data_IF_491534366896
#
_entry.id   IF_491534366896
#
_cell.length_a   1.000
_cell.length_b   1.000
_cell.length_c   1.000
_cell.angle_alpha   90.00
_cell.angle_beta   90.00
_cell.angle_gamma   90.00
#
_symmetry.space_group_name_H-M   'P 1'
#
loop_
_entity.id
_entity.type
_entity.pdbx_description
1 polymer ?
#
# COMPACT_ATOMS: atom_id res chain seq x y z
N UNK A 1 -19.68 13.63 3.14
CA UNK A 1 -19.62 12.47 3.15
C UNK A 1 -20.23 11.93 3.46
N UNK A 2 -20.78 10.96 2.77
CA UNK A 2 -21.78 10.52 2.56
C UNK A 2 -22.13 9.10 3.98
N UNK A 3 -23.27 9.10 4.68
CA UNK A 3 -23.27 8.60 6.04
C UNK A 3 -22.50 6.84 6.16
N UNK A 4 -22.80 6.64 4.52
CA UNK A 4 -22.12 4.81 4.62
C UNK A 4 -20.35 4.99 4.74
N UNK A 5 -20.00 5.64 4.01
CA UNK A 5 -19.00 6.39 4.12
C UNK A 5 -17.78 6.86 5.09
N UNK A 6 -18.80 7.49 6.12
CA UNK A 6 -18.55 7.87 7.44
C UNK A 6 -18.19 6.78 8.27
N UNK A 7 -18.74 5.92 8.35
CA UNK A 7 -19.51 4.53 9.19
C UNK A 7 -18.28 3.56 8.81
N UNK A 8 -18.26 3.20 7.49
CA UNK A 8 -16.96 2.50 6.93
C UNK A 8 -15.83 2.93 7.66
N UNK A 9 -15.13 4.27 7.39
CA UNK A 9 -14.04 4.70 7.86
C UNK A 9 -13.76 4.38 9.32
N UNK A 10 -15.20 5.00 10.18
CA UNK A 10 -14.71 4.64 11.46
C UNK A 10 -14.61 3.28 12.12
N UNK A 11 -15.41 2.49 11.30
CA UNK A 11 -14.76 1.19 11.44
C UNK A 11 -13.68 0.24 11.10
N UNK A 12 -13.40 1.01 10.27
CA UNK A 12 -11.37 0.17 9.51
C UNK A 12 -10.73 0.91 10.24
N UNK A 13 -10.82 2.39 10.91
CA UNK A 13 -9.99 3.15 11.53
C UNK A 13 -10.16 2.46 12.80
N UNK A 14 -11.15 2.01 13.60
CA UNK A 14 -11.19 1.15 15.31
C UNK A 14 -10.72 -0.11 15.09
N UNK A 15 -10.82 -0.83 13.90
CA UNK A 15 -10.27 -2.45 13.77
C UNK A 15 -9.11 -2.17 13.39
N UNK A 16 -8.28 -1.10 12.74
CA UNK A 16 -6.60 -0.89 12.56
C UNK A 16 -5.78 -0.39 13.91
N UNK A 17 -6.43 0.54 14.19
CA UNK A 17 -6.37 0.93 15.26
C UNK A 17 -5.86 0.10 16.61
N UNK A 18 -6.80 -1.16 16.60
CA UNK A 18 -6.88 -1.96 17.82
C UNK A 18 -5.69 -3.14 17.38
N UNK A 19 -5.58 -3.04 15.84
CA UNK A 19 -4.79 -3.93 15.18
C UNK A 19 -3.26 -3.38 15.72
N UNK A 20 -2.96 -2.28 15.39
CA UNK A 20 -1.64 -1.56 15.45
C UNK A 20 -1.35 -1.34 16.98
N UNK A 21 -2.11 -1.35 17.86
CA UNK A 21 -1.80 -1.26 19.59
C UNK A 21 -1.87 -2.71 19.80
N UNK A 22 -1.81 -3.62 19.05
CA UNK A 22 -1.28 -5.33 19.35
C UNK A 22 -0.03 -5.58 19.53
N UNK A 23 1.00 -5.15 20.70
CA UNK A 23 1.91 -5.25 20.95
C UNK A 23 2.54 -7.05 20.54
N UNK A 24 1.36 -8.17 20.69
CA UNK A 24 2.07 -9.38 20.18
C UNK A 24 1.93 -9.72 18.47
N UNK A 25 1.12 -8.52 17.84
CA UNK A 25 1.74 -8.67 16.46
C UNK A 25 2.92 -7.79 16.03
N UNK A 26 4.02 -7.35 16.84
CA UNK A 26 5.05 -7.42 16.49
C UNK A 26 6.32 -7.82 17.05
N UNK A 27 5.75 -9.30 17.12
CA UNK A 27 6.69 -9.74 17.65
C UNK A 27 7.26 -10.61 16.22
N UNK A 28 8.54 -11.07 16.35
CA UNK A 28 9.98 -11.19 15.21
C UNK A 28 8.95 -12.15 14.00
N UNK A 29 7.94 -13.15 14.44
CA UNK A 29 7.33 -13.55 13.03
C UNK A 29 6.10 -13.45 13.06
N UNK A 30 5.50 -12.03 12.92
CA UNK A 30 4.39 -11.41 12.95
C UNK A 30 4.74 -10.93 11.08
N UNK A 31 3.08 -11.02 10.24
CA UNK A 31 3.25 -10.67 9.04
C UNK A 31 3.29 -9.14 8.88
N UNK A 32 2.87 -8.26 10.21
CA UNK A 32 3.18 -6.91 9.79
C UNK A 32 4.88 -6.51 9.64
N UNK A 33 5.47 -7.00 10.32
CA UNK A 33 7.00 -7.52 9.72
C UNK A 33 7.85 -7.77 8.57
N UNK A 34 6.99 -8.42 8.14
CA UNK A 34 7.29 -8.88 6.76
C UNK A 34 6.57 -8.33 5.60
N UNK A 35 7.51 -8.18 4.63
CA UNK A 35 7.01 -7.39 3.35
C UNK A 35 6.38 -8.14 2.66
N UNK A 36 5.23 -7.61 1.87
CA UNK A 36 4.64 -8.67 0.65
C UNK A 36 5.30 -9.69 -0.33
N UNK A 37 5.42 -10.83 -0.67
CA UNK A 37 6.54 -11.40 -1.24
C UNK A 37 6.35 -10.55 -2.57
N UNK A 38 5.33 -10.13 -3.19
CA UNK A 38 5.39 -8.74 -4.71
C UNK A 38 6.41 -7.92 -4.56
N UNK A 39 6.40 -7.28 -3.63
CA UNK A 39 7.60 -6.47 -2.67
C UNK A 39 8.64 -6.80 -2.82
N UNK A 40 9.10 -8.07 -2.00
CA UNK A 40 10.70 -8.88 -2.06
C UNK A 40 10.44 -8.85 -3.30
N UNK A 41 10.22 -9.68 -4.91
CA UNK A 41 10.46 -9.97 -5.99
C UNK A 41 10.71 -9.01 -6.31
N UNK A 42 10.23 -7.52 -6.53
CA UNK A 42 10.90 -6.18 -7.17
C UNK A 42 11.52 -5.88 -6.61
N UNK A 43 12.07 -6.14 -5.39
CA UNK A 43 13.47 -5.02 -4.54
C UNK A 43 14.56 -5.24 -5.87
N UNK A 44 15.02 -6.44 -6.16
CA UNK A 44 16.01 -6.98 -7.11
C UNK A 44 16.09 -5.73 -8.35
N UNK A 45 14.96 -5.66 -8.82
CA UNK A 45 15.03 -4.55 -10.47
C UNK A 45 15.45 -3.64 -10.11
N UNK A 46 15.76 -2.69 -8.66
CA UNK A 46 16.35 -1.66 -8.80
C UNK A 46 17.52 -1.56 -8.06
N UNK A 47 18.43 -2.69 -7.63
CA UNK A 47 20.10 -2.41 -7.02
C UNK A 47 21.05 -1.96 -8.01
N UNK A 48 20.25 -1.54 -9.22
CA UNK A 48 21.33 -0.75 -10.46
C UNK A 48 20.94 0.90 -10.06
N UNK A 49 20.03 1.05 -9.40
CA UNK A 49 19.47 2.49 -9.23
C UNK A 49 20.51 3.09 -8.63
N UNK A 50 21.34 4.21 -8.46
CA UNK A 50 21.96 5.15 -7.85
C UNK A 50 20.78 6.12 -6.81
N UNK A 51 19.64 6.03 -7.03
CA UNK A 51 18.93 6.81 -6.16
C UNK A 51 17.17 6.11 -6.45
N UNK A 52 16.28 6.09 -5.37
CA UNK A 52 15.74 5.22 -5.22
C UNK A 52 14.55 5.71 -4.78
N UNK A 53 13.77 6.49 -4.93
CA UNK A 53 12.20 7.57 -4.40
C UNK A 53 11.06 6.49 -4.77
N UNK A 54 10.56 5.96 -4.02
CA UNK A 54 9.64 5.31 -3.27
C UNK A 54 8.40 5.74 -2.43
N UNK A 55 7.27 5.66 -3.13
CA UNK A 55 5.94 6.25 -2.68
C UNK A 55 5.31 4.90 -1.98
N UNK A 56 4.90 4.56 -0.77
CA UNK A 56 3.70 3.81 0.00
C UNK A 56 2.39 4.45 0.02
N UNK A 57 1.34 4.16 -0.84
CA UNK A 57 -0.08 4.81 -0.01
C UNK A 57 -0.90 3.67 0.66
N UNK A 58 -0.82 3.64 1.53
CA UNK A 58 -1.62 3.08 2.86
C UNK A 58 -0.79 2.04 3.11
N UNK A 59 0.52 3.02 3.94
CA UNK A 59 2.00 2.19 4.04
C UNK A 59 1.78 1.56 5.54
N UNK A 60 0.70 1.68 6.07
CA UNK A 60 0.15 0.85 7.25
C UNK A 60 1.62 1.16 8.54
N UNK A 61 1.78 0.30 8.95
CA UNK A 61 3.18 0.15 9.74
C UNK A 61 4.54 0.60 9.26
N UNK A 62 4.77 0.40 8.19
CA UNK A 62 5.78 0.35 7.30
C UNK A 62 6.04 -1.03 6.55
N UNK A 63 5.81 -2.00 6.38
CA UNK A 63 6.83 -3.44 6.31
C UNK A 63 7.15 -3.08 5.15
N UNK A 64 6.42 -2.87 3.78
CA UNK A 64 7.44 -2.46 2.70
C UNK A 64 8.17 -1.63 2.31
N UNK A 65 7.84 -0.28 3.19
CA UNK A 65 9.22 1.23 3.47
C UNK A 65 10.31 0.83 3.65
N UNK A 66 10.09 0.33 5.12
CA UNK A 66 11.26 -0.18 6.18
C UNK A 66 11.91 -1.52 5.12
N UNK A 67 11.27 -2.68 4.55
CA UNK A 67 12.18 -3.67 3.97
C UNK A 67 12.93 -3.02 2.67
N UNK A 68 12.09 -2.15 1.48
CA UNK A 68 12.88 -1.83 0.71
C UNK A 68 14.02 -0.35 1.38
N UNK A 69 13.79 0.34 2.39
CA UNK A 69 15.05 1.09 2.61
C UNK A 69 15.79 0.30 3.08
N UNK A 70 15.75 -0.70 3.93
CA UNK A 70 16.67 -1.76 4.54
C UNK A 70 17.81 -2.63 2.97
N UNK A 71 17.11 -2.53 2.51
CA UNK A 71 17.74 -3.19 0.75
C UNK A 71 19.03 -2.62 0.40
N UNK A 72 18.50 -1.05 0.23
CA UNK A 72 19.70 0.04 -0.02
C UNK A 72 20.42 0.79 1.11
N UNK A 73 19.92 0.16 2.26
CA UNK A 73 21.50 1.04 3.18
C UNK A 73 22.66 0.55 3.49
N UNK A 74 23.24 -0.64 2.60
CA UNK A 74 24.08 -0.95 2.68
C UNK A 74 24.87 -0.90 0.89
N UNK A 75 24.38 -0.27 0.01
CA UNK A 75 25.00 0.08 -1.44
C UNK A 75 25.98 1.23 -1.15
N UNK A 76 27.27 0.74 -0.96
CA UNK A 76 28.19 1.86 -0.96
C UNK A 76 28.48 2.05 -2.58
N UNK A 77 27.71 3.41 -2.88
CA UNK A 77 27.63 4.40 -3.61
C UNK A 77 28.84 4.95 -3.02
N UNK A 78 30.39 5.48 -3.56
CA UNK A 78 31.03 6.30 -3.19
C UNK A 78 30.64 7.97 -3.53
N UNK A 79 29.71 8.48 -3.24
CA UNK A 79 29.15 9.55 -4.04
C UNK A 79 28.90 10.41 -2.90
N UNK A 80 29.58 10.90 -2.06
CA UNK A 80 29.42 11.73 -1.11
C UNK A 80 28.97 13.54 -2.08
N UNK A 81 27.68 13.26 -2.31
CA UNK A 81 27.57 14.99 -2.67
C UNK A 81 27.10 15.73 -1.40
N UNK A 82 28.33 16.94 -1.67
CA UNK A 82 28.45 18.12 0.10
C UNK A 82 26.73 18.61 -0.29
N UNK A 83 26.02 18.98 -0.77
CA UNK A 83 24.80 19.81 -1.42
C UNK A 83 23.71 18.37 -1.77
N UNK A 84 22.97 17.72 -1.11
CA UNK A 84 22.14 17.09 -1.00
C UNK A 84 21.78 17.39 0.25
N UNK A 85 20.17 17.74 -0.11
CA UNK A 85 19.00 18.22 1.04
C UNK A 85 19.02 16.85 2.41
N UNK A 86 19.14 15.72 1.07
CA UNK A 86 18.75 14.05 1.88
C UNK A 86 20.41 13.86 1.98
N UNK A 87 20.90 13.97 3.47
CA UNK A 87 22.46 13.85 3.86
C UNK A 87 22.40 12.40 3.83
N UNK A 88 22.88 11.56 2.98
CA UNK A 88 23.48 10.49 3.17
C UNK A 88 23.00 9.00 2.33
N UNK A 89 21.52 9.43 2.25
CA UNK A 89 20.56 8.06 1.63
C UNK A 89 20.74 8.46 -0.06
N UNK A 90 20.93 7.32 -0.64
CA UNK A 90 20.45 6.81 -2.15
C UNK A 90 18.73 6.47 -2.11
N UNK A 91 18.34 6.36 -1.35
CA UNK A 91 17.22 5.66 -1.39
C UNK A 91 15.82 6.37 -0.34
N UNK A 92 15.21 6.97 -0.77
CA UNK A 92 14.12 7.70 -0.03
C UNK A 92 12.71 7.12 -0.15
N UNK A 93 12.27 6.77 0.96
CA UNK A 93 11.18 6.06 0.99
C UNK A 93 9.60 6.90 1.80
N UNK A 94 8.71 7.33 0.95
CA UNK A 94 7.60 7.87 1.52
C UNK A 94 6.16 7.03 1.98
N UNK A 95 5.80 7.28 3.13
CA UNK A 95 4.94 6.33 3.42
C UNK A 95 3.66 7.37 3.95
N UNK A 96 2.12 7.14 3.40
CA UNK A 96 1.52 7.46 3.50
C UNK A 96 0.30 6.62 3.89
N UNK A 97 -0.16 7.52 5.33
CA UNK A 97 -1.42 6.64 6.20
C UNK A 97 -2.55 7.57 6.56
N UNK A 98 -3.35 7.22 6.79
CA UNK A 98 -5.19 8.36 7.51
C UNK A 98 -4.66 8.01 8.33
N UNK A 99 -4.21 7.12 9.37
CA UNK A 99 -3.90 6.52 10.62
C UNK A 99 -2.77 7.36 11.12
N UNK A 100 -2.80 7.87 12.58
CA UNK A 100 -0.99 8.94 12.56
C UNK A 100 -0.41 7.57 13.63
N UNK A 101 -1.57 6.97 14.13
CA UNK A 101 -0.51 5.60 14.81
C UNK A 101 -0.23 4.88 13.69
N UNK A 102 -0.35 4.81 12.30
CA UNK A 102 0.29 4.20 11.61
C UNK A 102 1.64 4.41 11.30
N UNK A 103 1.81 5.72 10.97
CA UNK A 103 2.46 6.68 11.00
C UNK A 103 3.78 7.02 12.34
N UNK A 104 3.06 7.24 13.43
CA UNK A 104 4.22 6.81 14.46
C UNK A 104 4.50 5.34 14.46
N UNK A 105 4.17 4.49 13.80
CA UNK A 105 4.13 2.89 14.15
C UNK A 105 5.64 2.92 12.65
N UNK A 106 5.51 3.48 11.82
CA UNK A 106 6.31 3.42 10.53
C UNK A 106 7.45 3.96 11.45
N UNK A 107 7.78 5.49 11.60
CA UNK A 107 8.96 6.03 12.16
C UNK A 107 9.59 5.46 13.27
N UNK A 108 8.94 4.22 14.25
CA UNK A 108 9.51 4.07 15.42
C UNK A 108 10.10 2.97 14.67
N UNK A 109 9.65 2.24 13.58
CA UNK A 109 10.14 0.89 13.25
C UNK A 109 11.26 1.26 12.07
N UNK A 110 10.65 2.40 11.34
CA UNK A 110 12.46 3.27 10.92
C UNK A 110 13.57 2.91 11.74
N UNK A 111 13.25 3.78 13.12
CA UNK A 111 14.18 3.23 13.77
C UNK A 111 14.92 2.56 14.56
N UNK A 112 14.02 1.00 14.50
CA UNK A 112 14.63 0.25 15.45
C UNK A 112 15.38 -0.34 13.91
N UNK A 113 15.46 -0.67 13.16
CA UNK A 113 15.76 -1.02 11.58
C UNK A 113 16.90 -0.18 11.30
N UNK A 114 17.44 0.92 11.43
CA UNK A 114 17.99 2.14 10.89
C UNK A 114 18.42 2.81 9.79
N UNK A 115 16.60 2.59 9.17
CA UNK A 115 16.87 3.43 8.52
C UNK A 115 15.84 4.83 8.41
N UNK A 116 15.87 5.39 9.63
CA UNK A 116 15.20 6.57 9.90
C UNK A 116 15.49 7.86 8.93
N UNK A 117 16.47 8.05 8.44
CA UNK A 117 17.22 8.76 7.42
C UNK A 117 16.51 9.08 6.16
N UNK A 118 16.23 7.69 5.75
CA UNK A 118 15.90 7.15 4.61
C UNK A 118 14.06 7.41 4.31
N UNK A 119 13.13 6.79 5.67
CA UNK A 119 11.91 6.97 5.71
C UNK A 119 10.91 8.62 6.59
N UNK A 120 10.61 8.28 5.24
CA UNK A 120 9.42 9.68 5.58
C UNK A 120 7.90 9.16 5.99
N UNK A 121 7.32 9.72 6.83
CA UNK A 121 5.65 9.41 7.16
C UNK A 121 4.87 10.52 7.19
N UNK A 122 3.85 10.09 6.38
CA UNK A 122 2.60 11.51 6.08
C UNK A 122 1.37 10.91 6.50
N UNK A 123 0.76 11.81 7.63
CA UNK A 123 -0.97 11.51 7.94
C UNK A 123 -1.55 11.98 6.91
N UNK A 124 -2.11 11.52 5.81
CA UNK A 124 -3.41 11.97 5.26
C UNK A 124 -4.24 10.89 4.31
N UNK A 125 -5.21 10.82 4.26
CA UNK A 125 -6.21 10.43 2.89
C UNK A 125 -5.31 10.21 1.76
N UNK A 126 -5.42 8.68 1.16
CA UNK A 126 -5.04 8.55 -0.08
C UNK A 126 -5.24 9.59 -1.37
N UNK A 127 -6.34 9.81 -1.18
CA UNK A 127 -7.35 10.87 -2.00
C UNK A 127 -7.02 12.37 -1.76
N UNK A 128 -6.64 12.35 -0.61
CA UNK A 128 -5.97 13.86 -0.73
C UNK A 128 -4.55 14.34 -0.72
N UNK A 129 -3.60 13.34 -1.07
CA UNK A 129 -2.53 12.88 -1.23
C UNK A 129 -2.45 13.31 -2.40
N UNK A 130 -1.52 14.93 -2.69
CA UNK A 130 -1.04 14.72 -4.19
C UNK A 130 0.92 13.94 -4.49
N UNK A 131 0.21 13.17 -5.39
CA UNK A 131 1.44 12.75 -6.10
C UNK A 131 2.58 13.22 -7.19
N UNK A 132 3.69 13.59 -6.68
CA UNK A 132 4.77 14.30 -7.53
C UNK A 132 4.70 13.58 -9.09
N UNK A 133 4.89 14.62 -9.64
CA UNK A 133 4.48 14.01 -11.30
C UNK A 133 6.38 13.61 -11.82
N UNK A 134 6.53 12.34 -12.65
CA UNK A 134 8.03 12.32 -13.08
C UNK A 134 9.15 12.02 -11.82
N UNK A 135 8.51 11.51 -10.84
CA UNK A 135 9.36 11.48 -9.39
C UNK A 135 9.26 10.57 -8.88
N UNK A 136 8.65 9.14 -8.86
CA UNK A 136 9.22 8.23 -8.24
C UNK A 136 9.50 6.98 -8.62
N UNK A 137 10.68 6.02 -8.87
CA UNK A 137 10.98 4.87 -9.08
C UNK A 137 9.96 3.60 -9.03
N UNK A 138 9.33 3.77 -7.93
CA UNK A 138 8.33 2.82 -7.67
C UNK A 138 7.56 3.20 -6.60
N UNK A 139 6.10 3.04 -6.98
CA UNK A 139 4.60 3.10 -5.90
C UNK A 139 4.01 2.07 -6.05
N UNK A 140 3.69 2.20 -4.65
CA UNK A 140 2.92 0.67 -4.46
C UNK A 140 1.68 1.26 -3.70
N UNK A 141 0.82 0.72 -3.72
CA UNK A 141 -0.57 0.51 -3.51
C UNK A 141 -0.91 -0.76 -3.02
N UNK A 142 -0.67 -0.98 -1.74
CA UNK A 142 -0.74 -2.68 -1.25
C UNK A 142 -2.16 -2.53 -0.43
N UNK A 143 -3.34 -3.12 -0.86
CA UNK A 143 -4.55 -3.29 -0.29
C UNK A 143 -5.23 -1.70 0.33
N UNK A 144 -5.32 -0.92 -0.54
CA UNK A 144 -5.19 0.60 0.15
C UNK A 144 -6.09 1.38 -1.16
N UNK A 145 -6.02 1.27 -2.14
CA UNK A 145 -6.71 1.92 -3.09
C UNK A 145 -8.44 1.70 -3.04
N UNK A 146 -8.98 0.78 -2.70
CA UNK A 146 -10.17 0.17 -2.44
C UNK A 146 -10.49 1.01 -1.01
N UNK A 147 -10.29 1.85 -0.25
CA UNK A 147 -10.21 2.19 0.74
C UNK A 147 -10.45 4.16 0.57
N UNK A 148 -10.03 4.63 -0.68
CA UNK A 148 -10.16 5.80 -1.16
C UNK A 148 -12.08 6.40 -1.03
N UNK A 149 -12.22 7.54 -0.69
CA UNK A 149 -13.89 7.88 -0.61
C UNK A 149 -14.65 7.84 -1.73
N UNK A 150 -14.20 7.66 -3.04
CA UNK A 150 -15.24 7.23 -4.08
C UNK A 150 -14.80 6.89 -5.30
N UNK A 151 -15.47 5.87 -6.61
CA UNK A 151 -14.47 5.44 -7.54
C UNK A 151 -14.05 6.78 -8.48
N UNK A 152 -14.88 7.46 -8.45
CA UNK A 152 -14.06 8.90 -9.18
C UNK A 152 -12.56 8.99 -8.35
N UNK A 153 -12.34 9.17 -6.93
CA UNK A 153 -11.31 9.41 -6.38
C UNK A 153 -10.22 8.24 -6.70
N UNK A 154 -10.72 7.07 -7.38
CA UNK A 154 -9.99 5.96 -7.42
C UNK A 154 -9.00 6.06 -8.62
N UNK A 155 -10.48 6.58 -9.55
CA UNK A 155 -9.71 6.24 -10.81
C UNK A 155 -8.58 7.66 -11.26
N UNK A 156 -9.25 8.83 -10.53
CA UNK A 156 -8.28 9.99 -10.66
C UNK A 156 -7.26 9.71 -9.84
N UNK A 157 -6.80 8.64 -8.65
CA UNK A 157 -5.42 8.54 -7.97
C UNK A 157 -4.82 7.66 -8.90
N UNK A 158 -5.49 6.63 -9.66
CA UNK A 158 -4.37 5.65 -10.53
C UNK A 158 -4.07 6.65 -11.61
N UNK A 159 -4.86 7.64 -12.03
CA UNK A 159 -4.17 8.30 -13.14
C UNK A 159 -2.98 9.65 -12.42
N UNK A 160 -2.88 9.84 -11.29
CA UNK A 160 -1.53 10.29 -10.72
C UNK A 160 -0.84 9.78 -10.32
N UNK A 161 -1.05 7.86 -10.05
CA UNK A 161 0.05 7.56 -9.88
C UNK A 161 0.92 6.96 -10.94
N UNK A 162 -0.07 6.97 -12.42
CA UNK A 162 0.31 6.72 -13.82
C UNK A 162 1.43 8.28 -13.92
N UNK A 163 0.96 9.36 -13.31
CA UNK A 163 1.83 10.39 -13.73
C UNK A 163 2.90 10.26 -12.71
N UNK A 164 2.83 10.16 -11.81
CA UNK A 164 4.42 10.19 -10.71
C UNK A 164 5.51 9.00 -10.96
N UNK A 165 5.21 8.36 -11.82
CA UNK A 165 6.27 7.23 -11.76
C UNK A 165 7.53 8.03 -13.41
N UNK A 166 8.81 7.47 -12.64
CA UNK A 166 9.72 8.09 -13.91
C UNK A 166 9.67 7.15 -14.42
N UNK A 167 10.29 7.40 -16.29
CA UNK A 167 10.87 6.38 -17.05
C UNK A 167 11.91 5.26 -16.50
N UNK A 168 11.08 3.98 -16.97
CA UNK A 168 11.59 2.79 -15.92
C UNK A 168 11.31 2.58 -14.80
N UNK A 169 10.70 3.69 -14.55
CA UNK A 169 10.12 2.73 -12.63
C UNK A 169 9.15 2.16 -12.76
N UNK A 170 8.25 1.67 -11.56
CA UNK A 170 7.41 0.00 -11.35
C UNK A 170 6.03 1.19 -10.78
N UNK A 171 4.81 0.50 -11.00
CA UNK A 171 4.03 0.75 -10.32
C UNK A 171 3.61 -1.34 -10.09
N UNK A 172 3.51 -1.02 -8.58
CA UNK A 172 2.76 -2.56 -7.87
C UNK A 172 1.53 -1.91 -7.08
N UNK A 173 0.34 -1.87 -7.74
CA UNK A 173 -1.03 -2.08 -7.03
C UNK A 173 -1.17 -3.68 -6.60
N UNK A 174 -2.04 -4.14 -5.29
CA UNK A 174 -2.60 -5.04 -4.88
C UNK A 174 -4.12 -4.79 -4.35
N UNK A 175 -4.58 -5.11 -4.87
CA UNK A 175 -6.48 -4.53 -4.98
C UNK A 175 -7.01 -5.49 -4.28
N UNK A 176 -8.32 -5.46 -3.81
CA UNK A 176 -9.23 -5.91 -3.44
C UNK A 176 -10.58 -5.73 -4.35
N UNK A 177 -11.17 -7.21 -5.15
CA UNK A 177 -12.40 -6.94 -5.83
C UNK A 177 -13.11 -7.47 -5.31
N UNK A 178 -14.46 -7.47 -5.75
CA UNK A 178 -15.45 -8.97 -6.00
C UNK A 178 -15.92 -9.01 -4.16
N UNK A 179 -15.87 -8.14 -3.63
CA UNK A 179 -15.84 -8.13 -1.75
C UNK A 179 -16.99 -8.62 -2.04
N UNK A 180 -16.98 -10.21 -1.11
CA UNK A 180 -18.74 -10.23 -0.34
C UNK A 180 -18.78 -10.91 0.87
N UNK A 181 -19.33 -10.57 1.92
CA UNK A 181 -19.56 -10.53 3.20
C UNK A 181 -20.78 -11.46 3.52
N UNK A 182 -21.09 -12.46 4.11
CA UNK A 182 -21.95 -12.68 4.89
C UNK A 182 -21.98 -13.51 6.31
N UNK A 183 -23.04 -13.87 6.77
CA UNK A 183 -23.38 -14.25 8.32
C UNK A 183 -23.15 -15.94 7.69
N UNK A 184 -21.59 -16.70 8.75
CA UNK A 184 -21.57 -17.80 8.54
C UNK A 184 -22.61 -18.72 9.30
N UNK A 185 -23.63 -18.28 10.32
CA UNK A 185 -24.68 -19.17 11.08
C UNK A 185 -25.57 -19.15 9.38
N UNK A 186 -26.41 -18.19 9.62
CA UNK A 186 -27.09 -17.69 8.53
C UNK A 186 -27.54 -17.52 7.44
N UNK A 187 -26.58 -17.71 6.24
CA UNK A 187 -25.70 -17.57 5.59
C UNK A 187 -26.42 -16.17 4.51
N UNK A 188 -26.82 -14.98 5.97
CA UNK A 188 -27.42 -13.61 5.44
C UNK A 188 -26.11 -12.72 4.94
N UNK A 189 -26.37 -11.62 3.95
CA UNK A 189 -25.58 -11.11 3.28
C UNK A 189 -25.63 -9.87 4.10
N UNK A 190 -24.00 -9.65 4.47
CA UNK A 190 -23.49 -8.34 4.98
C UNK A 190 -22.98 -7.48 4.10
N UNK A 191 -23.05 -6.43 4.30
CA UNK A 191 -22.91 -5.35 3.49
C UNK A 191 -20.91 -4.66 3.91
N UNK A 192 -20.03 -5.67 2.56
CA UNK A 192 -18.90 -5.43 3.39
C UNK A 192 -17.98 -3.96 3.30
N UNK A 193 -17.05 -3.86 4.14
CA UNK A 193 -16.51 -2.51 4.69
C UNK A 193 -15.71 -2.14 3.77
N UNK A 194 -15.88 -1.86 2.42
CA UNK A 194 -15.13 -1.32 1.27
C UNK A 194 -15.51 0.09 0.86
N UNK A 195 -14.99 1.19 0.99
CA UNK A 195 -15.54 2.49 0.05
C UNK A 195 -15.74 2.22 -1.56
N UNK A 196 -14.71 1.46 -1.76
CA UNK A 196 -14.68 1.38 -3.57
C UNK A 196 -14.64 -0.53 -3.56
N UNK A 197 -15.82 -1.27 -4.27
CA UNK A 197 -15.86 -2.78 -4.71
C UNK A 197 -16.25 -2.87 -6.04
N UNK A 198 -15.27 -2.78 -6.72
CA UNK A 198 -15.21 -3.15 -8.27
C UNK A 198 -15.46 -4.29 -8.43
N UNK A 199 -16.41 -5.02 -9.52
CA UNK A 199 -15.85 -6.37 -10.00
C UNK A 199 -14.41 -6.64 -10.38
N UNK A 200 -14.25 -7.92 -10.18
CA UNK A 200 -12.83 -8.34 -10.86
C UNK A 200 -12.13 -7.72 -12.45
N UNK A 201 -13.21 -8.08 -13.23
CA UNK A 201 -12.74 -8.08 -14.61
C UNK A 201 -13.06 -6.74 -15.01
N UNK A 202 -13.65 -5.52 -14.43
CA UNK A 202 -13.81 -4.27 -14.39
C UNK A 202 -12.56 -3.80 -14.20
N UNK A 203 -12.00 -4.38 -12.87
CA UNK A 203 -11.24 -3.60 -11.65
C UNK A 203 -9.46 -3.93 -13.23
N UNK A 204 -9.61 -5.08 -13.79
CA UNK A 204 -8.39 -5.11 -14.72
C UNK A 204 -8.33 -4.60 -15.99
N UNK A 205 -9.46 -4.58 -16.26
CA UNK A 205 -9.51 -3.25 -17.37
C UNK A 205 -9.69 -2.35 -17.52
N UNK A 206 -9.69 -1.26 -15.99
CA UNK A 206 -9.33 0.17 -15.71
C UNK A 206 -8.02 -0.47 -15.39
N UNK A 207 -7.01 -1.01 -15.32
CA UNK A 207 -6.04 -1.07 -14.25
C UNK A 207 -5.02 -1.30 -16.55
N UNK A 208 -5.69 -2.07 -17.06
CA UNK A 208 -4.74 -2.08 -18.18
C UNK A 208 -5.10 -1.52 -19.42
N UNK A 209 -5.83 -0.13 -19.15
CA UNK A 209 -6.34 0.96 -19.92
C UNK A 209 -5.46 2.06 -19.32
N UNK A 210 -5.70 2.36 -17.90
CA UNK A 210 -4.90 3.29 -17.67
C UNK A 210 -3.10 3.14 -17.58
N UNK A 211 -2.54 1.86 -17.70
CA UNK A 211 -1.27 1.84 -17.93
C UNK A 211 -1.23 0.98 -19.20
N UNK A 212 -2.20 1.36 -20.38
CA UNK A 212 -1.79 1.14 -21.90
C UNK A 212 -0.59 1.62 -22.10
N UNK A 213 0.35 0.88 -22.67
CA UNK A 213 1.68 0.88 -23.39
C UNK A 213 2.81 0.71 -22.19
N UNK A 214 2.60 0.44 -21.57
CA UNK A 214 3.63 -0.23 -19.91
C UNK A 214 3.92 -1.49 -20.35
N UNK A 215 4.93 -1.74 -19.58
CA UNK A 215 5.15 -3.36 -20.01
C UNK A 215 4.74 -3.90 -18.58
N UNK A 216 3.66 -4.95 -19.01
CA UNK A 216 3.25 -5.74 -17.68
C UNK A 216 3.99 -6.50 -16.52
N UNK A 217 4.69 -6.77 -15.71
CA UNK A 217 5.80 -7.64 -14.94
C UNK A 217 4.89 -8.72 -14.10
N UNK A 218 3.80 -8.43 -14.13
CA UNK A 218 3.19 -9.35 -13.08
C UNK A 218 1.04 -8.93 -13.19
N UNK A 219 0.61 -9.62 -13.61
CA UNK A 219 -0.83 -9.66 -13.55
C UNK A 219 -1.54 -10.91 -12.81
N UNK A 220 -2.05 -11.25 -11.66
CA UNK A 220 -3.01 -12.49 -11.48
C UNK A 220 -3.84 -12.38 -10.28
N UNK A 221 -5.00 -12.59 -10.32
CA UNK A 221 -6.09 -12.70 -9.82
C UNK A 221 -5.68 -14.15 -8.38
N UNK A 222 -5.85 -13.69 -7.28
CA UNK A 222 -6.13 -14.88 -6.18
C UNK A 222 -7.31 -14.80 -5.35
N UNK A 223 -8.31 -15.86 -5.00
CA UNK A 223 -9.76 -15.41 -4.35
C UNK A 223 -8.93 -15.81 -3.02
N UNK A 224 -9.69 -14.82 -2.09
CA UNK A 224 -9.31 -15.12 -0.87
C UNK A 224 -10.20 -14.95 -0.15
N UNK A 225 -9.87 -15.93 1.49
CA UNK A 225 -11.63 -15.86 2.40
C UNK A 225 -11.08 -15.92 3.76
N UNK A 226 -11.66 -14.88 4.25
CA UNK A 226 -11.44 -14.31 6.04
C UNK A 226 -12.60 -14.93 6.61
N UNK A 227 -12.64 -15.55 7.95
CA UNK A 227 -13.46 -15.62 8.73
C UNK A 227 -12.77 -14.37 9.75
N UNK A 228 -14.29 -13.47 9.86
CA UNK A 228 -13.96 -11.72 10.62
C UNK A 228 -14.96 -12.16 12.08
N UNK A 229 -14.36 -12.24 13.48
CA UNK A 229 -15.14 -12.51 14.05
C UNK A 229 -15.69 -10.73 14.81
N UNK A 230 -17.38 -10.70 14.44
CA UNK A 230 -18.10 -9.90 15.04
C UNK A 230 -18.72 -9.85 16.49
N UNK A 231 -18.93 -8.56 16.72
CA UNK A 231 -19.78 -8.72 18.18
C UNK A 231 -20.91 -9.24 18.31
N UNK A 232 -21.82 -9.88 17.23
CA UNK A 232 -22.94 -11.18 16.72
C UNK A 232 -22.39 -11.93 15.81
N UNK A 233 -21.48 -12.43 16.55
CA UNK A 233 -20.64 -13.93 15.95
C UNK A 233 -19.63 -13.97 14.74
N UNK A 234 -19.52 -14.79 13.79
CA UNK A 234 -18.45 -14.72 12.56
C UNK A 234 -18.77 -14.55 11.15
N UNK A 235 -18.71 -13.46 10.40
CA UNK A 235 -18.73 -13.60 9.12
C UNK A 235 -17.63 -14.12 8.35
N UNK A 236 -18.39 -14.50 7.12
CA UNK A 236 -17.56 -15.07 6.35
C UNK A 236 -16.87 -14.15 4.91
N UNK A 237 -15.69 -13.13 4.80
CA UNK A 237 -15.48 -12.63 3.92
C UNK A 237 -14.53 -13.50 3.10
N UNK A 238 -15.08 -13.09 1.81
CA UNK A 238 -14.27 -13.61 0.30
C UNK A 238 -14.22 -12.64 -0.32
N UNK A 239 -13.26 -12.18 -1.28
CA UNK A 239 -12.49 -11.29 -1.65
C UNK A 239 -11.88 -11.74 -3.46
N UNK A 240 -11.65 -11.13 -4.34
CA UNK A 240 -10.38 -11.28 -5.40
C UNK A 240 -9.74 -10.34 -5.52
N UNK A 241 -8.50 -10.77 -5.35
CA UNK A 241 -7.52 -10.15 -4.83
C UNK A 241 -6.63 -9.64 -6.33
N UNK A 242 -6.40 -8.90 -7.14
CA UNK A 242 -5.86 -8.66 -7.98
C UNK A 242 -4.24 -7.81 -7.45
N UNK A 243 -3.22 -8.73 -7.96
CA UNK A 243 -2.09 -7.92 -7.96
C UNK A 243 -1.67 -7.63 -9.60
N UNK A 244 -1.28 -6.44 -9.60
CA UNK A 244 -0.72 -5.77 -10.85
C UNK A 244 0.60 -4.61 -10.84
N UNK A 245 1.35 -5.46 -11.84
CA UNK A 245 2.58 -4.61 -11.74
C UNK A 245 2.83 -4.53 -13.11
N UNK A 246 3.53 -2.97 -13.45
CA UNK A 246 3.45 -2.08 -14.42
C UNK A 246 5.48 -2.04 -14.17
N UNK A 247 5.76 -1.71 -15.67
CA UNK A 247 6.97 -0.78 -15.66
C UNK A 247 6.30 0.31 -17.04
N UNK A 248 6.87 1.29 -16.20
CA UNK A 248 7.04 2.36 -17.65
C UNK A 248 7.89 2.67 -19.11
#
# INVERSE_FOLDING_TARGET
>A
MDERLKRIRESEKKSHMEMYSNEQLYQTDSWLKKPIKTVQELIPLFREYKKLRVLDLGCGVGRNCIAVASEFMGTDSGCKSENSEYKGADCAVEGVDILPLAIEKLLQNAVEHGVSEQVCGIVAPIEDYTIRKNYYDLILAISALEHVDTEESFASKLLEIKEGICEKGVVCLVINSDVREHNKENGSPIQAQFEVNLGTEELQKILTTTFEGWTVLKSTVQEQRYDIPREWGISALTSNVVTFVARR
#
